data_IF_412695717605
#
_entry.id   IF_412695717605
#
_cell.length_a   1.000
_cell.length_b   1.000
_cell.length_c   1.000
_cell.angle_alpha   90.00
_cell.angle_beta   90.00
_cell.angle_gamma   90.00
#
_symmetry.space_group_name_H-M   'P 1'
#
loop_
_entity.id
_entity.type
_entity.pdbx_description
1 polymer ?
#
# COMPACT_ATOMS: atom_id res chain seq x y z
N UNK A 1 23.29 -1.21 -30.28
CA UNK A 1 23.32 -1.48 -28.25
C UNK A 1 22.28 -0.38 -27.76
N UNK A 2 22.20 0.72 -27.78
CA UNK A 2 21.32 1.89 -27.37
C UNK A 2 20.16 1.29 -27.32
N UNK A 3 19.56 0.90 -28.86
CA UNK A 3 17.84 0.63 -29.44
C UNK A 3 17.47 -1.05 -28.39
N UNK A 4 18.87 -1.93 -28.56
CA UNK A 4 18.28 -3.38 -27.37
C UNK A 4 18.14 -2.88 -25.70
N UNK A 5 19.46 -1.65 -25.38
CA UNK A 5 19.28 -1.47 -23.97
C UNK A 5 17.77 -0.64 -23.69
N UNK A 6 17.28 0.13 -24.57
CA UNK A 6 16.15 1.02 -24.87
C UNK A 6 15.20 -0.56 -24.62
N UNK A 7 14.70 -0.78 -25.45
CA UNK A 7 13.65 -2.44 -25.38
C UNK A 7 13.93 -3.48 -24.35
N UNK A 8 14.83 -3.69 -23.63
CA UNK A 8 15.18 -4.38 -22.31
C UNK A 8 15.16 -3.77 -20.86
N UNK A 9 14.90 -2.23 -21.11
CA UNK A 9 13.99 -1.43 -20.09
C UNK A 9 12.69 -0.80 -20.22
N UNK A 10 12.23 -0.98 -21.52
CA UNK A 10 10.64 -1.34 -21.59
C UNK A 10 9.88 -1.92 -22.04
N UNK A 11 10.35 -2.80 -22.41
CA UNK A 11 9.27 -4.41 -22.52
C UNK A 11 9.75 -5.37 -21.90
N UNK A 12 11.52 -5.78 -21.71
CA UNK A 12 12.04 -6.41 -21.48
C UNK A 12 12.41 -7.20 -19.78
N UNK A 13 13.18 -7.27 -19.47
CA UNK A 13 13.36 -8.01 -18.14
C UNK A 13 13.74 -6.74 -16.64
N UNK A 14 13.70 -5.33 -17.39
CA UNK A 14 13.71 -4.01 -16.51
C UNK A 14 12.31 -3.43 -16.14
N UNK A 15 11.18 -4.14 -17.02
CA UNK A 15 9.95 -3.80 -16.03
C UNK A 15 9.61 -4.57 -15.03
N UNK A 16 9.48 -6.42 -15.36
CA UNK A 16 9.18 -6.74 -14.25
C UNK A 16 9.94 -6.81 -12.96
N UNK A 17 11.05 -6.60 -12.88
CA UNK A 17 12.37 -5.94 -11.85
C UNK A 17 11.81 -4.90 -11.18
N UNK A 18 11.29 -4.08 -11.37
CA UNK A 18 10.97 -2.65 -10.70
C UNK A 18 9.43 -3.37 -9.97
N UNK A 19 8.90 -3.77 -10.81
CA UNK A 19 7.31 -4.51 -9.79
C UNK A 19 7.61 -5.60 -8.89
N UNK A 20 8.33 -6.55 -8.80
CA UNK A 20 8.04 -7.84 -8.32
C UNK A 20 9.33 -8.01 -7.39
N UNK A 21 10.43 -6.75 -7.48
CA UNK A 21 12.03 -7.30 -6.76
C UNK A 21 11.60 -7.56 -5.61
N UNK A 22 10.32 -6.65 -4.85
CA UNK A 22 10.45 -6.23 -2.97
C UNK A 22 8.65 -7.43 -2.93
N UNK A 23 8.50 -7.99 -3.86
CA UNK A 23 6.99 -8.53 -3.86
C UNK A 23 6.35 -7.84 -4.61
N UNK A 24 4.62 -8.41 -4.61
CA UNK A 24 3.93 -7.73 -5.31
C UNK A 24 3.08 -6.30 -4.40
N UNK A 25 2.83 -5.56 -5.47
CA UNK A 25 1.90 -4.30 -4.66
C UNK A 25 1.02 -4.66 -3.56
N UNK A 26 0.65 -5.85 -4.03
CA UNK A 26 -0.18 -6.19 -2.94
C UNK A 26 -0.03 -6.28 -1.80
N UNK A 27 1.35 -6.98 -1.62
CA UNK A 27 1.76 -7.29 -0.29
C UNK A 27 2.51 -6.92 -0.02
N UNK A 28 2.84 -5.50 -0.42
CA UNK A 28 3.16 -4.12 0.27
C UNK A 28 2.07 -3.56 0.68
N UNK A 29 0.77 -3.63 0.13
CA UNK A 29 -0.38 -2.91 0.47
C UNK A 29 -0.63 -3.63 1.79
N UNK A 30 -0.73 -4.83 1.98
CA UNK A 30 -0.89 -5.87 3.28
C UNK A 30 -0.35 -5.34 4.48
N UNK A 31 1.29 -5.26 4.16
CA UNK A 31 2.23 -5.04 5.02
C UNK A 31 2.18 -3.46 5.39
N UNK A 32 2.03 -2.53 5.18
CA UNK A 32 1.39 -1.31 5.17
C UNK A 32 -0.07 -1.41 6.21
N UNK A 33 -0.88 -1.75 5.97
CA UNK A 33 -2.41 -1.80 6.33
C UNK A 33 -1.58 -2.35 7.71
N UNK A 34 -1.16 -4.00 7.80
CA UNK A 34 -0.98 -4.41 9.29
C UNK A 34 -0.12 -3.62 10.16
N UNK A 35 0.44 -2.87 9.65
CA UNK A 35 1.97 -1.81 10.57
C UNK A 35 1.52 -0.68 10.88
N UNK A 36 0.14 0.14 10.06
CA UNK A 36 -0.53 1.23 10.40
C UNK A 36 -1.45 1.23 11.29
N UNK A 37 -0.84 2.18 11.91
CA UNK A 37 -2.07 1.90 14.28
C UNK A 37 -3.45 2.99 13.34
N UNK A 38 -4.08 1.84 12.78
CA UNK A 38 -5.32 2.63 12.32
C UNK A 38 -6.07 2.81 13.03
N UNK A 39 -6.29 2.02 14.22
CA UNK A 39 -6.93 2.70 15.35
C UNK A 39 -6.95 3.69 16.17
N UNK A 40 -5.63 4.37 16.46
CA UNK A 40 -4.97 5.57 16.75
C UNK A 40 -5.33 6.76 15.57
N UNK A 41 -5.48 6.32 14.44
CA UNK A 41 -6.09 7.59 13.59
C UNK A 41 -7.68 7.64 13.60
N UNK A 42 -8.24 6.51 13.85
CA UNK A 42 -10.26 6.41 14.12
C UNK A 42 -10.25 6.99 15.22
N UNK A 43 -9.45 6.96 16.46
CA UNK A 43 -9.61 7.66 17.73
C UNK A 43 -9.50 9.16 17.57
N UNK A 44 -8.64 9.82 16.65
CA UNK A 44 -8.44 10.76 16.63
C UNK A 44 -9.00 11.91 15.65
N UNK A 45 -9.37 10.85 14.98
CA UNK A 45 -10.87 11.43 13.77
C UNK A 45 -12.34 11.49 14.63
N UNK A 46 -12.39 10.81 15.40
CA UNK A 46 -13.80 10.53 16.49
C UNK A 46 -13.56 11.79 17.70
N UNK A 47 -11.79 12.05 17.98
CA UNK A 47 -12.36 13.30 19.04
C UNK A 47 -12.15 14.15 17.86
N UNK A 48 -11.87 14.54 16.89
CA UNK A 48 -11.88 15.79 15.94
C UNK A 48 -13.50 15.91 15.63
N UNK A 49 -14.15 14.76 15.64
CA UNK A 49 -15.43 15.06 15.21
C UNK A 49 -17.01 15.09 16.20
N UNK A 50 -16.04 14.87 17.08
CA UNK A 50 -17.03 15.20 18.70
C UNK A 50 -17.83 14.23 18.76
N UNK A 51 -17.57 12.32 18.45
CA UNK A 51 -18.05 11.50 18.54
C UNK A 51 -18.18 10.97 19.66
N UNK A 52 -18.96 10.59 20.84
CA UNK A 52 -18.78 10.44 21.91
C UNK A 52 -19.56 8.32 22.48
N UNK A 53 -20.16 8.55 21.55
CA UNK A 53 -20.57 7.17 21.00
C UNK A 53 -19.83 5.83 20.44
N UNK A 54 -19.80 4.84 21.31
CA UNK A 54 -18.74 3.58 20.75
C UNK A 54 -19.10 3.40 19.35
N UNK A 55 -18.46 3.65 18.33
CA UNK A 55 -18.84 2.79 16.96
C UNK A 55 -18.42 1.15 16.64
N UNK A 56 -18.96 0.24 16.52
CA UNK A 56 -18.13 -0.89 16.30
C UNK A 56 -17.57 -1.22 15.41
N UNK A 57 -16.60 -2.19 15.09
CA UNK A 57 -15.84 -2.50 14.00
C UNK A 57 -17.06 -2.38 12.31
N UNK A 58 -16.77 -1.99 11.51
CA UNK A 58 -17.78 -2.12 9.98
C UNK A 58 -17.72 -4.12 10.10
N UNK A 59 -18.93 -4.19 9.95
CA UNK A 59 -18.64 -5.74 9.55
C UNK A 59 -18.26 -5.90 7.97
N UNK A 60 -17.45 -7.11 7.91
CA UNK A 60 -17.17 -7.80 6.76
C UNK A 60 -17.89 -7.77 5.71
#
# INVERSE_FOLDING_TARGET
RAARLVEWLTLGAGVPGCMHGGGSPDGARLVVRSLSPMEKYAEMARKLAGITEEIPEPAK
#
